data_IF_416087078177
#
_entry.id   IF_416087078177
#
_cell.length_a   1.000
_cell.length_b   1.000
_cell.length_c   1.000
_cell.angle_alpha   90.00
_cell.angle_beta   90.00
_cell.angle_gamma   90.00
#
_symmetry.space_group_name_H-M   'P 1'
#
loop_
_entity.id
_entity.type
_entity.pdbx_description
1 polymer ?
#
# COMPACT_ATOMS: atom_id res chain seq x y z
N UNK A 1 -9.29 70.75 22.69
CA UNK A 1 -8.12 69.36 22.76
C UNK A 1 -9.12 68.48 23.08
N UNK A 2 -10.52 67.86 22.89
CA UNK A 2 -11.19 67.38 23.48
C UNK A 2 -12.40 66.56 22.47
N UNK A 3 -12.02 66.34 21.08
CA UNK A 3 -12.65 65.72 19.90
C UNK A 3 -12.05 64.38 19.61
N UNK A 4 -11.11 63.95 20.19
CA UNK A 4 -10.26 62.43 19.53
C UNK A 4 -10.96 61.47 20.59
N UNK A 5 -11.40 61.49 22.00
CA UNK A 5 -11.93 60.28 22.79
C UNK A 5 -13.50 60.19 22.49
N UNK A 6 -13.85 60.89 22.05
CA UNK A 6 -15.41 60.02 21.57
C UNK A 6 -15.57 59.44 20.11
N UNK A 7 -14.47 58.84 19.26
CA UNK A 7 -14.57 58.15 17.98
C UNK A 7 -13.62 56.14 18.56
N UNK A 8 -13.51 56.49 20.30
CA UNK A 8 -13.06 54.69 20.83
C UNK A 8 -14.03 53.36 20.93
N UNK A 9 -15.75 54.32 20.66
CA UNK A 9 -17.45 53.68 21.57
C UNK A 9 -17.00 52.56 20.39
N UNK A 10 -16.92 52.21 19.24
CA UNK A 10 -17.10 51.43 17.94
C UNK A 10 -16.11 50.90 17.46
N UNK A 11 -14.25 51.12 17.56
CA UNK A 11 -13.72 50.43 16.75
C UNK A 11 -12.89 49.02 17.77
N UNK A 12 -13.00 48.94 18.94
CA UNK A 12 -12.70 47.84 19.58
C UNK A 12 -13.77 46.48 19.22
N UNK A 13 -15.19 46.81 19.35
CA UNK A 13 -16.25 45.60 18.50
C UNK A 13 -15.63 45.05 17.37
N UNK A 14 -15.36 46.38 16.39
CA UNK A 14 -14.81 45.82 14.83
C UNK A 14 -13.40 45.10 15.01
N UNK A 15 -12.51 45.42 15.78
CA UNK A 15 -10.94 44.61 16.25
C UNK A 15 -11.44 43.65 16.52
N UNK A 16 -12.33 43.21 17.71
CA UNK A 16 -12.48 41.90 18.22
C UNK A 16 -12.91 40.73 16.99
N UNK A 17 -13.98 41.29 16.46
CA UNK A 17 -14.91 40.55 15.39
C UNK A 17 -13.89 40.11 13.87
N UNK A 18 -13.26 41.38 13.79
CA UNK A 18 -12.10 41.36 13.18
C UNK A 18 -10.65 39.82 13.01
N UNK A 19 -10.13 40.09 14.51
CA UNK A 19 -9.55 38.94 15.15
C UNK A 19 -10.37 37.82 15.29
N UNK A 20 -11.67 37.73 15.56
CA UNK A 20 -12.15 36.59 15.42
C UNK A 20 -12.06 35.86 14.11
N UNK A 21 -12.48 36.53 13.16
CA UNK A 21 -13.04 36.36 12.04
C UNK A 21 -11.22 35.43 11.15
N UNK A 22 -10.86 36.20 11.70
CA UNK A 22 -9.15 35.85 11.41
C UNK A 22 -8.52 34.39 11.85
N UNK A 23 -8.59 34.38 13.13
CA UNK A 23 -8.16 33.14 14.31
C UNK A 23 -9.01 32.19 13.78
N UNK A 24 -10.22 32.04 13.21
CA UNK A 24 -10.95 30.84 12.88
C UNK A 24 -10.25 30.52 11.20
N UNK A 25 -10.42 31.34 9.99
CA UNK A 25 -9.74 30.82 9.33
C UNK A 25 -8.04 30.43 9.30
N UNK A 26 -7.64 30.84 10.35
CA UNK A 26 -5.88 30.54 10.98
C UNK A 26 -6.28 29.11 11.87
N UNK A 27 -7.39 28.89 12.14
CA UNK A 27 -7.20 27.71 13.23
C UNK A 27 -7.65 26.52 12.30
N UNK A 28 -8.63 27.14 10.90
CA UNK A 28 -9.60 25.98 10.47
C UNK A 28 -8.48 25.67 9.00
N UNK A 29 -7.27 26.50 8.57
CA UNK A 29 -6.46 26.04 7.70
C UNK A 29 -5.50 25.21 8.34
N UNK A 30 -4.90 25.49 9.98
CA UNK A 30 -3.79 24.57 10.43
C UNK A 30 -4.39 23.22 10.46
N UNK A 31 -5.74 23.30 11.36
CA UNK A 31 -6.47 21.77 10.95
C UNK A 31 -6.39 21.39 9.91
N UNK A 32 -6.97 21.52 8.77
CA UNK A 32 -6.84 20.90 7.36
C UNK A 32 -5.80 20.69 6.72
N UNK A 33 -4.64 21.52 7.32
CA UNK A 33 -3.22 20.89 7.20
C UNK A 33 -2.83 19.73 7.16
N UNK A 34 -2.74 19.83 9.04
CA UNK A 34 -2.53 18.86 9.56
C UNK A 34 -3.22 17.44 9.57
N UNK A 35 -4.25 17.28 9.25
CA UNK A 35 -5.13 16.56 8.50
C UNK A 35 -5.16 15.62 7.20
N UNK A 36 -4.88 16.70 6.18
CA UNK A 36 -3.98 15.92 5.26
C UNK A 36 -2.91 15.58 5.02
N UNK A 37 -1.72 16.00 5.88
CA UNK A 37 -0.06 15.79 6.30
C UNK A 37 -0.15 14.34 6.71
N UNK A 38 -1.61 13.98 7.75
CA UNK A 38 -1.48 12.76 8.50
C UNK A 38 -2.02 11.57 7.71
N UNK A 39 -3.05 12.53 6.58
CA UNK A 39 -4.09 11.38 5.63
C UNK A 39 -2.58 10.97 4.44
N UNK A 40 -1.86 11.58 4.07
CA UNK A 40 -0.90 11.69 3.08
C UNK A 40 0.56 10.61 3.64
N UNK A 41 1.00 10.71 5.27
CA UNK A 41 1.52 10.23 5.97
C UNK A 41 0.64 8.47 5.66
N UNK A 42 -0.08 8.39 6.16
CA UNK A 42 -0.60 6.58 6.18
C UNK A 42 -0.47 6.39 4.51
N UNK A 43 -0.81 6.89 3.82
CA UNK A 43 -1.06 6.63 2.54
C UNK A 43 0.44 6.12 2.24
N UNK A 44 1.51 6.95 2.19
CA UNK A 44 3.14 6.57 1.57
C UNK A 44 3.53 5.30 3.10
N UNK A 45 3.03 5.30 3.99
CA UNK A 45 3.45 4.37 4.61
C UNK A 45 2.92 2.81 4.31
N UNK A 46 1.33 3.05 3.98
CA UNK A 46 1.13 1.77 3.65
C UNK A 46 1.47 1.26 2.24
N UNK A 47 1.70 2.34 1.29
CA UNK A 47 2.40 2.21 -0.03
C UNK A 47 3.60 1.62 0.28
N UNK A 48 4.86 1.83 0.90
CA UNK A 48 5.76 1.44 1.56
C UNK A 48 5.33 -0.37 1.94
N UNK A 49 4.80 -0.28 2.97
CA UNK A 49 4.26 -1.91 3.71
C UNK A 49 3.76 -2.58 2.22
N UNK A 50 3.06 -2.76 1.69
CA UNK A 50 2.31 -2.92 0.34
C UNK A 50 3.52 -3.66 -0.43
N UNK A 51 4.20 -2.44 -1.08
CA UNK A 51 5.59 -2.23 -1.74
C UNK A 51 6.11 -3.43 -1.31
N UNK A 52 6.72 -3.56 0.29
CA UNK A 52 7.60 -4.63 0.79
C UNK A 52 7.30 -6.13 0.81
N UNK A 53 5.95 -6.13 1.54
CA UNK A 53 4.78 -7.30 1.25
C UNK A 53 5.13 -8.32 -0.01
N UNK A 54 4.83 -7.18 -1.35
CA UNK A 54 4.68 -7.81 -2.34
C UNK A 54 6.30 -8.46 -2.65
N UNK A 55 7.18 -7.20 -2.83
CA UNK A 55 8.29 -8.32 -2.65
C UNK A 55 8.57 -9.61 -1.96
N UNK A 56 8.58 -9.32 -0.59
CA UNK A 56 8.34 -10.13 0.39
C UNK A 56 8.27 -11.52 -0.30
N UNK A 57 7.19 -11.16 -0.68
CA UNK A 57 6.35 -12.49 -1.55
C UNK A 57 6.99 -12.94 -2.37
N UNK A 58 7.86 -12.04 -3.44
CA UNK A 58 8.38 -12.36 -5.07
C UNK A 58 9.47 -13.10 -4.51
N UNK A 59 10.50 -12.75 -3.53
CA UNK A 59 11.78 -13.67 -2.79
C UNK A 59 11.39 -14.69 -2.45
N UNK A 60 10.19 -15.08 -1.65
CA UNK A 60 9.93 -16.33 -0.87
C UNK A 60 9.84 -17.20 -2.40
N UNK A 61 8.96 -16.69 -3.68
CA UNK A 61 8.73 -17.42 -4.40
C UNK A 61 10.14 -18.06 -5.04
N UNK A 62 11.05 -16.80 -5.31
CA UNK A 62 12.50 -17.06 -5.99
C UNK A 62 13.14 -18.10 -5.23
N UNK A 63 13.28 -17.71 -3.70
CA UNK A 63 13.51 -19.04 -2.90
C UNK A 63 12.94 -20.50 -3.19
N UNK A 64 11.58 -20.31 -3.22
CA UNK A 64 11.08 -21.44 -3.36
C UNK A 64 11.41 -22.22 -4.86
N UNK A 65 11.58 -21.43 -5.90
CA UNK A 65 11.91 -21.92 -7.10
C UNK A 65 13.32 -22.44 -7.24
N UNK A 66 14.44 -21.84 -5.96
CA UNK A 66 15.73 -22.24 -6.05
C UNK A 66 15.90 -23.13 -5.66
N UNK A 67 14.93 -23.60 -4.33
CA UNK A 67 14.78 -24.70 -3.51
C UNK A 67 14.31 -26.00 -4.37
N UNK A 68 13.56 -26.35 -5.29
CA UNK A 68 12.91 -27.00 -5.90
C UNK A 68 13.54 -27.31 -7.59
N UNK A 69 12.85 -28.72 -7.88
CA UNK A 69 12.96 -29.06 -9.40
C UNK A 69 11.99 -28.45 -10.04
N UNK A 70 12.72 -28.01 -11.29
CA UNK A 70 11.88 -27.31 -12.44
C UNK A 70 10.65 -27.30 -12.31
N UNK A 71 10.24 -28.76 -12.68
CA UNK A 71 9.38 -29.65 -12.87
C UNK A 71 8.36 -29.70 -11.79
N UNK A 72 8.74 -29.68 -10.54
CA UNK A 72 7.66 -29.67 -9.58
C UNK A 72 7.34 -27.67 -9.08
N UNK A 73 8.73 -26.83 -9.27
CA UNK A 73 8.01 -25.26 -9.12
C UNK A 73 6.95 -25.29 -9.94
N UNK A 74 7.15 -25.36 -11.50
CA UNK A 74 5.96 -24.87 -12.06
C UNK A 74 4.79 -25.67 -11.92
N UNK A 75 4.74 -27.19 -11.59
CA UNK A 75 3.68 -27.59 -11.04
C UNK A 75 2.99 -27.25 -9.99
N UNK A 76 3.68 -26.68 -8.72
CA UNK A 76 3.39 -26.20 -7.73
C UNK A 76 3.13 -24.23 -7.71
N UNK A 77 3.37 -24.21 -9.25
CA UNK A 77 2.70 -22.06 -9.77
C UNK A 77 1.49 -22.76 -10.42
N UNK A 78 1.31 -23.53 -11.11
CA UNK A 78 0.50 -23.90 -12.43
C UNK A 78 -1.22 -23.57 -11.01
N UNK A 79 -1.94 -23.01 -12.30
CA UNK A 79 -3.08 -22.45 -11.36
C UNK A 79 -3.23 -21.57 -10.47
N UNK A 80 -2.16 -20.45 -10.41
CA UNK A 80 -2.17 -19.42 -9.91
C UNK A 80 -2.71 -18.20 -10.86
N UNK A 81 -4.38 -18.17 -11.11
CA UNK A 81 -4.60 -17.56 -11.65
C UNK A 81 -5.55 -16.28 -10.79
N UNK A 82 -6.19 -15.62 -11.77
CA UNK A 82 -6.62 -14.68 -10.82
C UNK A 82 -8.37 -15.30 -11.15
N UNK A 83 -9.41 -14.86 -10.08
CA UNK A 83 -9.16 -14.21 -9.00
C UNK A 83 -8.30 -14.79 -7.52
N UNK A 84 -8.62 -15.86 -7.49
CA UNK A 84 -8.15 -16.22 -6.38
C UNK A 84 -6.30 -15.97 -5.31
N UNK A 85 -5.84 -16.38 -6.67
CA UNK A 85 -3.97 -16.10 -6.68
C UNK A 85 -3.94 -17.03 -5.33
N UNK A 86 -2.47 -17.16 -4.97
CA UNK A 86 -1.57 -18.14 -4.04
C UNK A 86 -0.54 -17.44 -3.30
N UNK A 87 -0.03 -18.05 -2.16
CA UNK A 87 1.10 -17.39 -1.76
C UNK A 87 2.12 -18.19 -1.30
N UNK A 88 3.18 -17.44 -1.15
CA UNK A 88 4.43 -18.72 -0.68
C UNK A 88 4.38 -18.45 1.32
N UNK A 89 4.07 -19.85 2.12
CA UNK A 89 4.46 -19.67 3.28
C UNK A 89 5.88 -19.74 3.73
N UNK A 90 6.06 -19.38 5.26
CA UNK A 90 7.28 -19.51 5.91
C UNK A 90 6.63 -20.47 7.37
N UNK A 91 7.68 -20.68 8.16
CA UNK A 91 9.57 -20.99 7.60
C UNK A 91 9.35 -22.44 6.65
N UNK A 92 8.66 -23.20 6.20
CA UNK A 92 8.65 -24.17 4.97
C UNK A 92 8.12 -23.46 4.37
N UNK A 93 8.92 -23.40 3.45
CA UNK A 93 8.65 -23.18 1.36
C UNK A 93 7.62 -23.87 0.58
N UNK A 94 6.58 -23.71 0.60
CA UNK A 94 5.07 -23.88 0.21
C UNK A 94 4.31 -23.03 -0.48
N UNK A 95 4.22 -23.31 -1.60
CA UNK A 95 2.95 -22.88 -2.73
C UNK A 95 1.64 -23.40 -2.04
N UNK A 96 0.79 -22.51 -1.47
CA UNK A 96 -0.67 -22.26 -0.87
C UNK A 96 -1.21 -21.95 -1.96
N UNK A 97 -2.67 -22.64 -2.10
CA UNK A 97 -3.63 -22.10 -3.01
C UNK A 97 -4.96 -23.06 -3.14
N UNK A 98 -5.95 -21.98 -3.13
CA UNK A 98 -5.61 -20.47 -3.48
C UNK A 98 -5.72 -20.27 -2.15
N UNK A 99 -5.11 -18.83 -2.22
CA UNK A 99 -4.81 -17.72 -0.76
C UNK A 99 -4.65 -16.65 -1.15
N UNK A 100 -4.37 -15.75 -0.27
CA UNK A 100 -3.36 -14.77 -0.02
C UNK A 100 -2.99 -14.51 1.61
N UNK A 101 -1.51 -14.36 1.78
CA UNK A 101 -0.81 -13.90 2.89
C UNK A 101 -1.36 -12.29 3.44
N UNK A 102 -2.19 -12.30 4.53
CA UNK A 102 -2.70 -10.96 5.18
C UNK A 102 -1.11 -10.43 6.07
N UNK A 103 -1.09 -9.78 5.83
CA UNK A 103 -0.03 -8.58 6.63
C UNK A 103 -0.69 -7.05 7.87
N UNK A 104 -0.41 -7.07 8.46
CA UNK A 104 -0.87 -5.87 9.35
C UNK A 104 -0.05 -4.38 9.27
N UNK A 105 -0.14 -3.22 8.90
CA UNK A 105 0.36 -2.13 8.71
C UNK A 105 -0.33 -1.42 9.82
N UNK A 106 -0.55 -1.12 10.91
CA UNK A 106 -0.96 -0.26 11.88
C UNK A 106 -2.34 -1.27 12.24
N UNK A 107 -3.25 -0.23 11.71
CA UNK A 107 -5.09 -0.83 11.79
C UNK A 107 -5.45 -1.62 10.68
N UNK A 108 -4.43 -1.08 9.50
CA UNK A 108 -4.67 -1.71 7.97
C UNK A 108 -3.83 -2.75 7.52
N UNK A 109 -5.25 -3.78 7.27
CA UNK A 109 -5.03 -5.47 6.63
C UNK A 109 -4.00 -5.07 5.10
N UNK A 110 -3.25 -5.76 5.02
CA UNK A 110 -2.69 -5.74 3.10
C UNK A 110 -2.40 -7.53 2.95
N UNK A 111 -3.45 -7.25 2.06
CA UNK A 111 -3.20 -8.34 1.62
C UNK A 111 -2.94 -9.02 0.46
N UNK A 112 -1.73 -10.16 0.35
CA UNK A 112 -0.65 -10.07 -1.17
C UNK A 112 -0.98 -11.67 -1.51
N UNK A 113 -0.89 -11.99 -2.67
CA UNK A 113 -1.03 -12.66 -3.78
C UNK A 113 -0.07 -13.25 -5.05
N UNK A 114 0.41 -13.78 -5.27
CA UNK A 114 0.54 -14.22 -6.59
C UNK A 114 -0.37 -14.63 -7.59
N UNK A 115 0.16 -14.07 -8.91
CA UNK A 115 -0.56 -14.80 -9.91
C UNK A 115 0.53 -15.16 -11.46
N UNK A 116 0.27 -16.21 -11.76
CA UNK A 116 1.60 -17.10 -12.65
C UNK A 116 1.00 -17.56 -13.86
N UNK A 117 1.51 -16.93 -15.22
CA UNK A 117 1.32 -17.48 -16.62
C UNK A 117 2.44 -18.09 -17.13
N UNK A 118 2.55 -19.62 -17.69
CA UNK A 118 3.67 -19.58 -18.26
C UNK A 118 3.34 -19.38 -19.79
N UNK A 119 5.22 -19.56 -20.36
CA UNK A 119 4.53 -19.44 -21.60
C UNK A 119 4.96 -21.18 -22.05
N UNK A 120 4.49 -21.23 -23.60
CA UNK A 120 4.43 -22.59 -24.71
C UNK A 120 5.70 -23.21 -24.28
N UNK A 121 5.63 -24.51 -23.13
CA UNK A 121 7.02 -25.07 -23.52
C UNK A 121 7.75 -24.93 -21.79
N UNK A 122 7.01 -24.30 -21.31
CA UNK A 122 7.27 -24.22 -19.61
C UNK A 122 8.74 -23.57 -19.04
N UNK A 123 9.09 -22.92 -20.00
CA UNK A 123 11.25 -22.84 -20.09
C UNK A 123 10.31 -21.18 -18.89
N UNK A 124 9.51 -20.32 -19.34
CA UNK A 124 9.65 -19.17 -18.52
C UNK A 124 8.01 -19.30 -17.86
N UNK A 125 8.33 -18.46 -16.95
CA UNK A 125 6.66 -18.20 -15.59
C UNK A 125 6.44 -16.75 -15.02
N UNK A 126 5.56 -16.25 -15.95
CA UNK A 126 5.70 -14.56 -15.73
C UNK A 126 5.03 -14.84 -14.59
N UNK A 127 5.51 -14.28 -13.49
CA UNK A 127 4.76 -13.70 -12.05
C UNK A 127 4.71 -12.31 -11.81
N UNK A 128 3.16 -12.49 -11.62
CA UNK A 128 2.83 -11.26 -10.67
C UNK A 128 2.26 -11.27 -9.59
N UNK A 129 3.35 -10.75 -8.58
CA UNK A 129 2.65 -10.59 -7.04
C UNK A 129 1.66 -9.28 -7.11
N UNK A 130 0.66 -9.21 -6.59
CA UNK A 130 -0.31 -7.87 -5.85
C UNK A 130 -0.12 -7.69 -4.76
N UNK A 131 -0.18 -6.83 -4.07
CA UNK A 131 -0.67 -6.69 -2.68
C UNK A 131 -1.84 -5.29 -2.40
N UNK A 132 -2.70 -5.44 -2.15
CA UNK A 132 -4.08 -4.57 -2.32
C UNK A 132 -4.34 -4.42 -0.65
N UNK A 133 -4.95 -3.24 0.00
CA UNK A 133 -5.60 -2.40 1.10
C UNK A 133 -6.51 -1.64 0.81
N UNK A 134 -6.90 -1.59 1.72
CA UNK A 134 -8.43 -0.58 1.87
C UNK A 134 -7.90 0.80 2.48
N UNK A 135 -8.18 1.96 2.48
CA UNK A 135 -7.43 3.08 3.20
C UNK A 135 -9.46 4.26 2.85
N UNK A 136 -9.93 3.75 3.67
CA UNK A 136 -11.50 5.02 3.74
C UNK A 136 -12.28 4.46 2.77
N UNK A 137 -12.67 3.35 2.17
CA UNK A 137 -13.59 2.81 1.43
C UNK A 137 -13.04 2.81 -0.08
N UNK A 138 -11.00 2.95 -0.15
CA UNK A 138 -10.39 3.16 -1.36
C UNK A 138 -9.50 2.12 -1.55
N UNK A 139 -10.05 0.85 -2.24
CA UNK A 139 -9.16 -0.15 -2.41
C UNK A 139 -7.62 0.03 -3.44
N UNK A 140 -6.78 0.34 -2.65
CA UNK A 140 -5.04 0.16 -3.70
C UNK A 140 -4.52 -0.48 -3.66
N UNK A 141 -4.03 -0.86 -4.27
CA UNK A 141 -3.03 -2.26 -4.78
C UNK A 141 -1.53 -1.77 -5.41
N UNK A 142 -0.76 -2.60 -5.23
CA UNK A 142 0.73 -2.42 -6.06
C UNK A 142 0.77 -3.56 -6.55
N UNK A 143 1.80 -3.61 -7.46
CA UNK A 143 2.40 -4.70 -8.40
C UNK A 143 3.90 -5.19 -8.28
N UNK A 144 3.70 -6.21 -8.63
CA UNK A 144 5.63 -6.38 -8.81
C UNK A 144 5.60 -7.73 -9.58
N UNK A 145 6.55 -7.56 -10.94
CA UNK A 145 6.26 -8.12 -12.21
C UNK A 145 7.98 -8.99 -12.33
N UNK A 146 7.79 -10.11 -12.68
CA UNK A 146 9.04 -10.76 -12.81
C UNK A 146 9.03 -11.89 -13.30
N UNK A 147 10.30 -12.18 -14.24
CA UNK A 147 9.74 -13.53 -14.49
C UNK A 147 10.76 -14.44 -14.34
N UNK A 148 10.48 -15.63 -14.10
CA UNK A 148 10.94 -17.34 -13.72
C UNK A 148 11.60 -18.21 -14.71
N UNK A 149 12.97 -18.26 -14.89
CA UNK A 149 13.21 -19.51 -16.09
C UNK A 149 13.86 -20.59 -15.22
N UNK A 150 14.15 -21.66 -15.89
CA UNK A 150 15.41 -22.88 -15.30
C UNK A 150 16.65 -22.47 -15.73
N UNK A 151 16.82 -21.50 -14.58
CA UNK A 151 18.35 -21.24 -14.79
C UNK A 151 19.64 -22.54 -14.44
N UNK A 152 19.12 -23.13 -13.77
CA UNK A 152 19.92 -24.57 -13.42
C UNK A 152 20.50 -25.26 -14.89
N UNK A 153 19.83 -25.52 -15.44
CA UNK A 153 19.81 -26.26 -16.90
C UNK A 153 20.11 -25.60 -18.28
N UNK A 154 21.21 -24.11 -18.19
CA UNK A 154 22.14 -23.61 -18.78
C UNK A 154 22.75 -23.79 -19.50
#
# INVERSE_FOLDING_TARGET
MKQIIKQQDGLGLVEVIAALGISVVVITSLLSLTLFSLRTSLQSTLLMEGTKAANTQMELLRAYRDGSVWVDFVSAVTGCAPPSGCYVTMPTLGVVKPGQKVTMAGATAISTRFFTTAEPGNMVIHVTVQSDWDIGGQNKKTFVYSDLTNWQQK
#
